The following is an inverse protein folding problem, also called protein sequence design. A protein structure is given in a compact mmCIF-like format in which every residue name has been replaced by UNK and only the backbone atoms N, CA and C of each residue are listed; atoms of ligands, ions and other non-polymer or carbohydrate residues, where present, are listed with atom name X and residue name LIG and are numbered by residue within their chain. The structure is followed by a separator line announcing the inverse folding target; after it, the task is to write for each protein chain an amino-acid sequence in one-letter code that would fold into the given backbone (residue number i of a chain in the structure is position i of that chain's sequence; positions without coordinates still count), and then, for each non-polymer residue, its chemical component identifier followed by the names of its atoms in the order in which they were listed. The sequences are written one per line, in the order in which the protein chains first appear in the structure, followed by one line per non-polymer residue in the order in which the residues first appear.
data_IF_536277555967
#
_entry.id   IF_536277555967
#
_cell.length_a   1.000
_cell.length_b   1.000
_cell.length_c   1.000
_cell.angle_alpha   90.00
_cell.angle_beta   90.00
_cell.angle_gamma   90.00
#
_symmetry.space_group_name_H-M   'P 1'
#
loop_
_entity.id
_entity.type
_entity.pdbx_description
1 polymer ?
#
# COMPACT_ATOMS: atom_id res chain seq x y z
N UNK A 1 22.05 11.11 9.69
CA UNK A 1 21.39 11.74 8.02
C UNK A 1 20.61 12.37 8.71
N UNK A 2 20.37 13.55 8.90
CA UNK A 2 19.43 13.94 9.87
C UNK A 2 17.77 14.20 9.13
N UNK A 3 17.03 14.32 9.46
CA UNK A 3 15.35 14.68 9.26
C UNK A 3 15.53 15.75 8.80
N UNK A 4 16.12 16.17 7.58
CA UNK A 4 15.60 17.77 6.75
C UNK A 4 14.02 17.60 6.61
N UNK A 5 13.01 18.29 6.64
CA UNK A 5 11.77 18.25 6.25
C UNK A 5 11.65 18.25 5.03
N UNK A 6 12.39 17.02 4.59
CA UNK A 6 12.32 17.21 3.03
C UNK A 6 10.62 16.85 2.33
N UNK A 7 10.16 17.61 2.14
CA UNK A 7 8.83 17.22 1.03
C UNK A 7 8.92 15.86 0.21
N UNK A 8 8.13 14.93 0.10
CA UNK A 8 7.82 13.83 -0.57
C UNK A 8 7.57 14.15 -2.20
N UNK A 9 7.89 13.71 -3.06
CA UNK A 9 7.54 14.22 -4.72
C UNK A 9 7.34 13.28 -5.61
N UNK A 10 6.71 13.71 -6.24
CA UNK A 10 6.28 12.18 -7.08
C UNK A 10 7.11 12.05 -7.99
N UNK A 11 7.06 10.66 -8.28
CA UNK A 11 8.38 9.80 -8.73
C UNK A 11 9.62 9.70 -7.94
N UNK A 12 9.93 10.40 -6.86
CA UNK A 12 10.80 10.11 -5.55
C UNK A 12 11.03 8.62 -5.37
N UNK A 13 11.80 7.93 -5.06
CA UNK A 13 12.19 6.41 -4.24
C UNK A 13 11.89 7.07 -2.94
N UNK A 14 10.93 6.12 -2.26
CA UNK A 14 10.46 6.34 -1.05
C UNK A 14 10.45 4.94 -0.12
N UNK A 15 10.45 5.33 1.10
CA UNK A 15 10.51 3.60 1.68
C UNK A 15 9.82 4.21 2.78
N UNK A 16 8.71 2.92 3.26
CA UNK A 16 7.33 2.94 4.02
C UNK A 16 7.73 2.03 5.41
N UNK A 17 8.17 2.88 6.30
CA UNK A 17 8.18 2.35 7.61
C UNK A 17 7.36 2.38 8.64
N UNK A 18 7.34 1.29 9.17
CA UNK A 18 6.38 1.24 10.52
C UNK A 18 7.52 1.12 11.59
N UNK A 19 7.21 1.69 13.18
CA UNK A 19 7.63 1.42 13.67
C UNK A 19 7.06 0.65 15.12
N UNK A 20 7.14 -0.62 15.43
CA UNK A 20 5.97 -1.58 15.96
C UNK A 20 6.38 -0.53 17.49
N UNK A 21 5.22 -0.55 18.30
CA UNK A 21 5.12 0.14 19.27
C UNK A 21 5.13 -1.19 20.07
N UNK A 22 5.55 -2.37 20.18
CA UNK A 22 5.20 -3.80 20.86
C UNK A 22 6.33 -3.73 21.94
N UNK A 23 6.10 -3.42 22.94
CA UNK A 23 6.99 -3.60 24.13
C UNK A 23 7.35 -2.45 25.00
N UNK A 24 6.60 -1.43 24.67
CA UNK A 24 6.77 -0.12 25.76
C UNK A 24 6.31 -0.78 27.50
N UNK A 25 7.03 -1.70 27.93
CA UNK A 25 7.40 -2.09 29.35
C UNK A 25 8.19 -1.26 29.92
N UNK A 26 8.22 -0.46 30.94
CA UNK A 26 9.07 0.51 31.31
C UNK A 26 9.99 -0.60 31.88
N UNK A 27 11.02 -0.43 31.57
CA UNK A 27 12.16 -1.28 32.24
C UNK A 27 13.54 -0.20 32.27
N UNK A 28 14.03 0.22 33.15
CA UNK A 28 15.33 0.97 33.36
C UNK A 28 16.67 -0.07 33.18
N UNK A 29 16.69 -0.28 31.37
CA UNK A 29 17.95 -0.96 31.38
C UNK A 29 17.88 -0.20 29.54
N UNK A 30 19.25 0.07 29.44
CA UNK A 30 19.33 0.41 28.19
C UNK A 30 18.90 -0.06 26.53
N UNK A 31 17.29 0.58 26.34
CA UNK A 31 16.48 0.11 25.29
C UNK A 31 17.58 -0.26 24.23
N UNK A 32 17.42 -1.60 23.50
CA UNK A 32 17.93 -1.61 21.81
C UNK A 32 17.40 -0.51 21.35
N UNK A 33 18.35 0.14 19.85
CA UNK A 33 17.51 1.18 19.10
C UNK A 33 15.92 0.37 18.75
N UNK A 34 14.69 1.09 18.59
CA UNK A 34 14.00 0.74 18.24
C UNK A 34 14.37 0.57 16.77
N UNK A 35 14.33 -0.52 16.48
CA UNK A 35 14.64 -1.32 14.68
C UNK A 35 13.40 -1.15 14.23
N UNK A 36 13.01 -0.28 12.79
CA UNK A 36 12.27 -0.48 12.01
C UNK A 36 12.40 -1.83 11.45
N UNK A 37 10.98 -1.39 11.08
CA UNK A 37 10.22 -1.85 9.54
C UNK A 37 9.56 -1.96 8.12
N UNK A 38 10.16 -2.00 7.18
CA UNK A 38 10.36 -1.64 5.75
C UNK A 38 8.82 -2.21 5.10
N UNK A 39 8.65 -1.47 4.16
CA UNK A 39 7.21 -2.33 3.63
C UNK A 39 7.85 -2.72 2.29
N UNK A 40 7.92 -3.99 1.94
CA UNK A 40 9.00 -4.56 1.00
C UNK A 40 8.17 -5.46 0.41
N UNK A 41 8.62 -5.91 -1.09
CA UNK A 41 7.99 -6.98 -2.08
C UNK A 41 8.87 -7.42 -3.19
N UNK A 42 9.03 -8.59 -3.67
CA UNK A 42 9.81 -8.95 -4.80
C UNK A 42 8.92 -9.71 -6.18
N UNK A 43 9.85 -10.10 -6.71
CA UNK A 43 9.45 -11.25 -7.47
C UNK A 43 8.47 -12.65 -6.84
N UNK A 44 7.80 -12.99 -7.29
CA UNK A 44 7.48 -14.17 -6.87
C UNK A 44 8.77 -15.28 -7.38
N UNK A 45 9.23 -16.17 -6.66
CA UNK A 45 9.73 -17.08 -7.51
C UNK A 45 9.13 -18.23 -7.26
N UNK A 46 9.71 -19.31 -7.92
CA UNK A 46 8.93 -20.41 -8.44
C UNK A 46 8.40 -21.58 -7.54
N UNK A 47 8.90 -21.45 -6.01
CA UNK A 47 8.81 -22.14 -5.19
C UNK A 47 8.39 -21.58 -3.94
N UNK A 48 7.89 -20.04 -4.29
CA UNK A 48 7.43 -19.56 -3.06
C UNK A 48 5.68 -19.98 -2.43
N UNK A 49 5.59 -20.42 -1.75
CA UNK A 49 4.22 -20.75 -1.51
C UNK A 49 3.09 -19.31 -1.03
N UNK A 50 2.68 -19.50 -2.35
CA UNK A 50 1.92 -18.29 -2.37
C UNK A 50 0.36 -18.65 -2.13
N UNK A 51 -0.28 -17.68 -1.28
CA UNK A 51 -1.52 -17.78 -0.81
C UNK A 51 -2.22 -18.05 -1.89
N UNK A 52 -2.11 -16.81 -3.07
CA UNK A 52 -2.91 -17.31 -4.29
C UNK A 52 -2.29 -17.04 -5.36
N UNK A 53 -2.25 -17.88 -6.54
CA UNK A 53 -1.40 -17.89 -8.27
C UNK A 53 -1.43 -16.59 -8.28
N UNK A 54 -0.12 -16.06 -9.03
CA UNK A 54 -0.41 -14.30 -9.42
C UNK A 54 -0.09 -13.49 -8.68
N UNK A 55 -0.24 -13.08 -7.14
CA UNK A 55 -0.59 -12.34 -6.52
C UNK A 55 0.74 -11.87 -5.86
N UNK A 56 2.05 -10.68 -5.64
CA UNK A 56 2.94 -10.46 -5.33
C UNK A 56 2.69 -10.31 -3.88
N UNK A 57 3.28 -10.85 -2.79
CA UNK A 57 3.25 -10.91 -1.73
C UNK A 57 3.88 -9.95 -0.88
N UNK A 58 3.46 -8.86 -0.21
CA UNK A 58 4.27 -7.93 1.05
C UNK A 58 4.57 -8.30 1.96
N UNK A 59 5.73 -7.86 2.37
CA UNK A 59 6.59 -8.40 3.46
C UNK A 59 7.21 -7.24 4.30
N UNK A 60 7.97 -7.41 5.58
CA UNK A 60 8.40 -6.48 6.16
C UNK A 60 10.13 -6.81 6.36
N UNK A 61 10.58 -5.98 5.80
CA UNK A 61 12.44 -6.27 6.19
C UNK A 61 12.83 -5.47 7.40
N UNK A 62 13.55 -5.94 8.17
CA UNK A 62 13.50 -6.27 9.82
C UNK A 62 15.39 -4.77 10.10
N UNK A 63 14.88 -3.52 10.66
CA UNK A 63 16.42 -2.98 10.46
C UNK A 63 17.38 -2.05 9.65
N UNK A 64 17.16 -3.08 7.77
CA UNK A 64 17.89 -2.93 7.06
C UNK A 64 16.68 -2.80 5.81
N UNK A 65 16.70 -1.88 5.08
CA UNK A 65 16.07 -1.52 4.16
C UNK A 65 16.91 -2.41 3.10
N UNK A 66 16.54 -3.27 2.14
CA UNK A 66 17.33 -3.46 0.25
C UNK A 66 16.29 -2.34 -0.65
N UNK A 67 16.67 -3.05 -1.67
CA UNK A 67 16.09 -2.41 -2.73
C UNK A 67 14.84 -2.72 -2.81
N UNK A 68 13.98 -4.09 -2.34
CA UNK A 68 12.78 -4.43 -2.15
C UNK A 68 11.95 -3.37 -1.51
N UNK A 69 12.47 -2.46 -0.31
CA UNK A 69 11.65 -1.34 0.18
C UNK A 69 11.05 -0.38 -0.16
N UNK A 70 12.08 -0.06 -1.91
CA UNK A 70 12.02 0.86 -2.47
C UNK A 70 10.41 0.83 -3.37
N UNK A 71 9.85 2.32 -2.79
CA UNK A 71 8.71 2.73 -3.83
C UNK A 71 8.44 4.02 -3.99
N UNK A 72 7.38 4.35 -5.10
CA UNK A 72 7.82 5.52 -5.70
C UNK A 72 6.09 6.11 -5.27
N UNK A 73 5.66 7.02 -5.18
CA UNK A 73 4.31 7.75 -5.43
C UNK A 73 4.47 8.25 -7.11
N UNK A 74 3.20 8.00 -7.93
CA UNK A 74 2.54 8.51 -9.02
C UNK A 74 1.53 8.87 -8.98
N UNK A 75 0.96 9.91 -9.94
CA UNK A 75 -0.52 10.29 -9.88
C UNK A 75 -1.16 9.38 -10.26
N UNK A 76 -2.51 9.64 -9.77
CA UNK A 76 -3.60 8.30 -9.64
C UNK A 76 -3.87 8.95 -11.49
N UNK A 77 -4.49 9.80 -11.76
CA UNK A 77 -4.33 9.94 -13.66
C UNK A 77 -3.18 9.64 -14.60
N UNK A 78 -3.33 8.70 -15.42
CA UNK A 78 -1.88 8.39 -16.15
C UNK A 78 -1.41 9.40 -16.84
N UNK A 79 -2.62 10.48 -17.46
CA UNK A 79 -2.19 11.71 -18.52
C UNK A 79 -1.31 12.76 -17.65
N UNK A 80 -1.62 12.96 -15.93
CA UNK A 80 -0.76 14.21 -15.59
C UNK A 80 0.26 13.58 -14.94
N UNK A 81 0.93 12.42 -14.83
CA UNK A 81 1.80 11.82 -14.58
C UNK A 81 3.43 12.77 -14.23
N UNK A 82 3.79 13.04 -15.92
CA UNK A 82 4.64 13.83 -16.41
C UNK A 82 4.47 15.06 -15.66
N UNK A 83 3.53 15.47 -15.59
CA UNK A 83 3.37 17.39 -15.04
C UNK A 83 3.72 16.96 -13.78
N UNK A 84 3.24 16.36 -13.04
CA UNK A 84 3.57 16.03 -11.91
C UNK A 84 4.88 15.69 -11.27
N UNK A 85 5.32 15.16 -12.46
CA UNK A 85 6.74 14.73 -11.70
C UNK A 85 7.51 15.89 -11.05
N UNK A 86 7.93 15.59 -9.86
CA UNK A 86 9.20 16.06 -9.14
C UNK A 86 7.93 16.79 -8.56
N UNK A 87 7.46 17.37 -8.43
CA UNK A 87 6.16 18.06 -7.72
C UNK A 87 5.82 17.65 -6.36
N UNK A 88 5.39 18.44 -5.36
CA UNK A 88 5.13 18.03 -3.53
C UNK A 88 4.02 16.56 -4.26
N UNK A 89 3.85 15.88 -3.16
CA UNK A 89 3.15 15.08 -3.26
C UNK A 89 1.45 15.63 -1.79
N UNK A 90 0.70 16.05 -2.47
CA UNK A 90 -0.22 16.76 -1.23
C UNK A 90 -1.00 15.42 -0.55
N UNK A 91 -1.31 15.63 0.70
CA UNK A 91 -2.19 15.15 1.16
C UNK A 91 -3.46 14.92 0.78
N UNK A 92 -4.36 13.84 0.96
CA UNK A 92 -5.61 13.44 0.87
C UNK A 92 -6.25 13.76 -1.12
N UNK A 93 -4.56 13.35 -1.71
CA UNK A 93 -4.89 13.37 -3.27
C UNK A 93 -4.60 12.21 -3.46
N UNK A 94 -5.76 11.60 -4.10
CA UNK A 94 -5.64 10.36 -4.80
C UNK A 94 -4.43 9.81 -5.87
N UNK A 95 -3.77 8.62 -5.50
CA UNK A 95 -2.05 8.78 -5.81
C UNK A 95 -2.10 7.28 -6.03
N UNK A 96 -0.90 6.80 -6.87
CA UNK A 96 -0.87 5.47 -6.93
C UNK A 96 0.93 4.91 -6.72
N UNK A 97 0.90 3.86 -5.76
CA UNK A 97 1.88 3.84 -4.90
C UNK A 97 2.64 2.31 -5.37
N UNK A 98 4.03 2.89 -6.88
CA UNK A 98 4.49 1.36 -7.42
C UNK A 98 5.82 1.11 -6.47
N UNK A 99 5.80 -0.06 -6.51
CA UNK A 99 7.28 -0.77 -6.04
C UNK A 99 8.12 -0.82 -7.28
N UNK A 100 9.42 -0.17 -6.79
CA UNK A 100 9.92 0.48 -7.83
C UNK A 100 10.90 -0.61 -8.54
N UNK A 101 11.09 -1.68 -8.00
CA UNK A 101 11.90 -3.02 -8.66
C UNK A 101 10.92 -3.21 -9.76
N UNK A 102 10.07 -3.75 -9.31
CA UNK A 102 9.05 -4.96 -10.16
C UNK A 102 7.68 -4.23 -10.82
N UNK A 103 7.47 -2.78 -10.55
CA UNK A 103 6.87 -1.75 -11.56
C UNK A 103 5.10 -2.07 -11.13
N UNK A 104 5.44 -3.10 -10.10
CA UNK A 104 4.00 -3.08 -9.83
C UNK A 104 3.25 -2.16 -8.73
N UNK A 105 1.98 -2.34 -8.76
CA UNK A 105 1.73 -1.12 -7.95
C UNK A 105 0.79 -1.64 -6.73
N UNK A 106 0.73 -1.25 -5.51
CA UNK A 106 0.49 -1.40 -4.34
C UNK A 106 -1.48 -1.86 -3.88
N UNK A 107 -1.91 -2.79 -4.01
CA UNK A 107 -3.03 -3.27 -4.44
C UNK A 107 -4.11 -3.65 -2.83
N UNK A 108 -5.39 -3.47 -3.12
CA UNK A 108 -5.80 -4.16 -2.29
C UNK A 108 -6.38 -4.82 -2.98
N UNK A 109 -6.51 -6.10 -1.97
CA UNK A 109 -7.47 -7.17 -2.53
C UNK A 109 -8.44 -8.10 -2.00
N UNK A 110 -9.84 -7.30 -1.96
CA UNK A 110 -11.28 -7.06 -1.90
C UNK A 110 -11.59 -8.95 -1.62
N UNK A 111 -11.11 -9.56 -2.66
CA UNK A 111 -11.49 -10.62 -2.79
C UNK A 111 -10.82 -11.82 -1.76
N UNK A 112 -9.54 -11.62 -0.99
CA UNK A 112 -8.93 -12.14 -0.18
C UNK A 112 -8.43 -11.68 1.38
N UNK A 113 -9.59 -12.04 1.87
CA UNK A 113 -9.68 -11.87 3.17
C UNK A 113 -8.92 -12.53 3.84
N UNK A 114 -8.00 -12.10 4.81
CA UNK A 114 -7.31 -12.57 5.97
C UNK A 114 -7.78 -12.56 7.69
N UNK A 115 -7.20 -13.79 7.89
CA UNK A 115 -7.65 -13.35 9.56
C UNK A 115 -6.28 -13.68 10.24
N UNK A 116 -6.20 -12.34 11.01
CA UNK A 116 -4.95 -12.08 12.38
C UNK A 116 -5.40 -12.14 13.73
N UNK A 117 -4.56 -11.90 14.44
CA UNK A 117 -4.72 -11.63 15.98
C UNK A 117 -6.13 -10.47 16.12
N UNK A 118 -6.30 -9.51 15.47
CA UNK A 118 -7.16 -8.29 15.29
C UNK A 118 -8.50 -8.27 15.02
N UNK A 119 -8.61 -9.60 14.08
CA UNK A 119 -10.01 -9.89 13.27
C UNK A 119 -10.08 -10.39 11.77
N UNK A 120 -10.80 -10.15 10.97
CA UNK A 120 -10.63 -10.03 9.89
C UNK A 120 -10.12 -9.20 9.07
N UNK A 121 -9.23 -8.82 8.17
CA UNK A 121 -8.95 -7.75 7.33
C UNK A 121 -8.26 -8.57 6.10
N UNK A 122 -8.49 -7.69 5.17
CA UNK A 122 -8.37 -7.29 3.46
C UNK A 122 -7.28 -7.60 3.12
N UNK A 123 -6.62 -8.70 2.14
CA UNK A 123 -5.23 -8.69 2.17
C UNK A 123 -4.45 -7.50 1.00
N UNK A 124 -3.58 -7.67 1.03
CA UNK A 124 -2.64 -6.20 0.63
C UNK A 124 -1.68 -6.60 -0.49
N UNK A 125 -1.50 -6.92 -1.21
CA UNK A 125 -0.18 -7.17 -2.40
C UNK A 125 0.64 -6.40 -3.11
N UNK A 126 1.42 -6.40 -4.41
CA UNK A 126 1.95 -5.76 -5.29
C UNK A 126 1.53 -6.16 -6.68
N UNK A 127 0.45 -5.93 -7.15
CA UNK A 127 -0.40 -5.81 -8.57
C UNK A 127 -0.79 -5.19 -8.81
N UNK A 128 -0.79 -4.62 -10.27
CA UNK A 128 -1.23 -3.78 -11.08
C UNK A 128 -2.73 -4.24 -12.02
N UNK A 129 -3.88 -3.97 -11.11
CA UNK A 129 -5.31 -4.13 -12.17
C UNK A 129 -5.73 -3.13 -12.69
N UNK A 130 -5.85 -3.22 -14.22
CA UNK A 130 -6.04 -1.73 -14.86
C UNK A 130 -7.82 -2.33 -15.68
N UNK A 131 -8.31 -1.47 -15.65
CA UNK A 131 -9.50 -0.95 -16.30
C UNK A 131 -9.44 -1.46 -17.82
N UNK A 132 -10.91 -1.83 -18.16
CA UNK A 132 -11.18 -1.56 -20.14
C UNK A 132 -10.20 -0.78 -20.89
N UNK A 133 -9.81 0.53 -19.99
CA UNK A 133 -9.34 1.85 -20.55
C UNK A 133 -7.70 1.59 -20.47
N UNK A 134 -7.27 0.38 -19.75
CA UNK A 134 -5.62 0.38 -19.50
C UNK A 134 -5.43 1.29 -18.50
N UNK A 135 -6.14 2.20 -17.75
CA UNK A 135 -5.95 2.74 -16.36
C UNK A 135 -5.94 1.58 -15.01
N UNK A 136 -5.19 1.63 -13.99
CA UNK A 136 -5.34 1.82 -13.05
C UNK A 136 -6.67 1.68 -12.36
N UNK A 137 -6.94 0.50 -11.74
CA UNK A 137 -8.13 0.59 -11.15
C UNK A 137 -7.93 1.34 -10.02
N UNK A 138 -9.49 1.07 -9.19
CA UNK A 138 -9.59 1.61 -7.66
C UNK A 138 -9.10 1.11 -6.52
N UNK A 139 -8.75 -0.30 -6.78
CA UNK A 139 -8.16 -0.63 -5.62
C UNK A 139 -6.16 -0.97 -5.65
N UNK A 140 -6.10 -0.48 -6.36
CA UNK A 140 -4.74 0.31 -6.63
C UNK A 140 -4.59 2.10 -6.45
N UNK A 141 -5.76 2.56 -6.04
CA UNK A 141 -5.51 4.04 -6.08
C UNK A 141 -5.76 4.28 -4.37
N UNK A 142 -4.55 4.95 -4.03
CA UNK A 142 -4.62 5.51 -2.24
C UNK A 142 -4.62 6.61 -2.20
N UNK A 143 -5.07 6.93 -1.31
CA UNK A 143 -5.00 8.31 -0.26
C UNK A 143 -4.09 8.49 1.03
N UNK A 144 -2.97 9.42 0.70
CA UNK A 144 -2.11 10.04 1.64
C UNK A 144 -2.72 10.94 2.58
N UNK A 145 -2.89 10.11 4.18
CA UNK A 145 -3.19 11.29 4.87
C UNK A 145 -2.35 10.95 6.47
N UNK A 146 -2.21 12.23 6.86
CA UNK A 146 -1.52 12.74 7.98
C UNK A 146 -2.53 12.53 9.59
N UNK A 147 -1.87 11.25 9.91
CA UNK A 147 -2.21 10.93 11.49
C UNK A 147 -1.88 12.31 12.55
N UNK A 148 -3.18 13.03 12.91
CA UNK A 148 -2.62 13.71 13.81
C UNK A 148 -2.27 13.61 15.46
N UNK A 149 -0.70 13.48 15.61
CA UNK A 149 -0.05 13.24 17.07
C UNK A 149 -0.73 13.89 17.76
N UNK A 150 -1.62 13.00 18.87
CA UNK A 150 -1.94 13.92 20.28
C UNK A 150 -0.61 13.77 21.20
N UNK A 151 -0.70 15.58 20.76
CA UNK A 151 0.70 15.58 22.24
C UNK A 151 1.81 17.08 21.01
N UNK A 152 2.12 17.03 19.92
CA UNK A 152 2.56 18.14 19.14
C UNK A 152 1.90 19.80 19.50
N UNK A 153 2.14 20.82 20.41
CA UNK A 153 1.42 22.20 20.70
C UNK A 153 2.04 22.96 19.41
N UNK A 154 1.21 23.23 18.39
CA UNK A 154 1.23 23.79 17.04
C UNK A 154 1.10 23.58 16.09
N UNK A 155 -0.49 23.28 15.55
CA UNK A 155 -1.07 24.05 15.15
C UNK A 155 -2.74 24.08 15.51
N UNK A 156 -3.51 24.47 15.84
CA UNK A 156 -4.72 24.96 15.81
C UNK A 156 -5.33 25.69 14.35
N UNK A 157 -5.17 25.28 13.81
CA UNK A 157 -6.79 25.82 12.49
C UNK A 157 -7.22 25.11 11.95
N UNK A 158 -8.18 24.85 12.49
CA UNK A 158 -9.42 24.14 11.90
C UNK A 158 -9.83 24.67 11.15
N UNK A 159 -10.89 24.17 9.81
CA UNK A 159 -11.88 24.05 8.77
C UNK A 159 -12.62 23.52 7.79
N UNK A 160 -13.76 22.96 8.71
CA UNK A 160 -14.98 22.23 7.71
C UNK A 160 -14.26 20.67 6.99
N UNK A 161 -14.92 19.57 7.99
CA UNK A 161 -15.13 18.41 7.61
C UNK A 161 -16.63 18.64 6.78
N UNK A 162 -16.48 19.00 5.50
CA UNK A 162 -17.44 19.29 4.30
C UNK A 162 -17.75 17.41 4.37
N UNK A 163 -19.34 17.12 4.76
CA UNK A 163 -19.57 15.57 4.18
C UNK A 163 -19.01 14.94 2.83
N UNK A 164 -17.79 13.78 3.48
CA UNK A 164 -17.91 13.12 1.89
C UNK A 164 -19.61 13.21 1.41
N UNK A 165 -19.22 13.45 -0.36
CA UNK A 165 -20.45 12.50 -0.77
C UNK A 165 -20.62 11.28 -0.54
N UNK A 166 -21.51 10.51 -0.77
CA UNK A 166 -21.97 9.18 -1.08
C UNK A 166 -22.05 9.22 -2.40
N UNK A 167 -20.76 8.65 -2.56
CA UNK A 167 -20.79 8.34 -3.68
C UNK A 167 -20.81 6.47 -3.97
N UNK A 168 -22.14 6.30 -4.09
CA UNK A 168 -22.82 6.18 -5.21
C UNK A 168 -22.21 5.08 -6.03
N UNK A 169 -22.17 3.48 -5.49
CA UNK A 169 -22.35 2.60 -6.82
C UNK A 169 -21.50 2.46 -7.90
N UNK A 170 -20.42 2.40 -7.61
CA UNK A 170 -19.69 1.95 -8.82
C UNK A 170 -18.24 1.28 -8.91
N UNK A 171 -18.80 0.13 -7.97
CA UNK A 171 -17.90 -0.88 -7.62
C UNK A 171 -18.42 -2.03 -9.02
N UNK A 172 -18.30 -1.95 -10.28
CA UNK A 172 -18.23 -3.09 -10.90
C UNK A 172 -17.87 -4.24 -10.53
N UNK A 173 -18.71 -4.82 -9.29
CA UNK A 173 -17.95 -6.26 -9.11
C UNK A 173 -17.83 -7.62 -9.46
N UNK A 174 -18.35 -7.31 -10.83
CA UNK A 174 -18.29 -8.39 -12.10
C UNK A 174 -17.45 -7.94 -13.14
N UNK A 175 -16.31 -8.80 -13.13
CA UNK A 175 -15.37 -9.47 -14.06
C UNK A 175 -14.49 -10.16 -13.12
N UNK A 176 -14.48 -11.63 -12.83
CA UNK A 176 -13.27 -12.27 -12.78
C UNK A 176 -13.99 -13.84 -11.92
N UNK A 177 -15.48 -14.32 -12.40
CA UNK A 177 -15.72 -15.22 -12.57
C UNK A 177 -14.88 -16.16 -13.51
N UNK A 178 -13.68 -16.70 -13.72
CA UNK A 178 -12.80 -17.89 -14.68
C UNK A 178 -13.88 -19.12 -14.18
N UNK A 179 -14.99 -19.37 -14.55
CA UNK A 179 -15.51 -20.42 -14.86
C UNK A 179 -14.21 -21.57 -14.59
N UNK A 180 -13.84 -21.90 -13.45
CA UNK A 180 -13.32 -23.59 -13.16
C UNK A 180 -14.46 -24.61 -13.15
N UNK A 181 -15.09 -25.05 -14.55
CA UNK A 181 -15.70 -25.81 -14.81
C UNK A 181 -15.27 -27.22 -13.74
N UNK A 182 -16.06 -28.13 -12.93
CA UNK A 182 -15.34 -29.17 -11.96
C UNK A 182 -15.16 -30.04 -13.61
N UNK A 183 -14.06 -30.58 -13.18
CA UNK A 183 -14.11 -31.81 -14.68
C UNK A 183 -14.54 -32.60 -13.91
N UNK A 184 -15.34 -33.27 -14.31
CA UNK A 184 -16.45 -34.58 -14.17
C UNK A 184 -15.53 -35.94 -14.37
N UNK A 185 -15.43 -36.41 -13.01
CA UNK A 185 -14.66 -37.92 -13.31
C UNK A 185 -16.06 -38.87 -13.27
N UNK A 186 -16.77 -39.26 -14.71
CA UNK A 186 -17.89 -40.23 -14.74
C UNK A 186 -16.66 -41.60 -15.58
N UNK A 187 -16.70 -42.75 -15.25
CA UNK A 187 -16.55 -43.76 -15.68
C UNK A 187 -15.25 -44.04 -15.34
N UNK A 188 -15.18 -45.50 -14.71
CA UNK A 188 -16.05 -46.77 -15.00
C UNK A 188 -16.26 -47.87 -14.07
#
# INVERSE_FOLDING_TARGET
MGNDGSLVRYGQSVMFTLKPMIGLTESNAEDPPEQPLYLASDLEHLCDPVCQPGIQPLYFEYAKPSFAAQWRIEAADPKLRLEFEGRPVRLDEKVIIKHVRTNKSLALEPNCQIRNVFGRDLNVSANTYYDSHKAERDVNIWTLTSARQPGVPGDNRIANRAALPATADNTSWECDVAHHTPCGHQAA
#
